data_IF_787792026921
#
_entry.id   IF_787792026921
#
_cell.length_a   1.000
_cell.length_b   1.000
_cell.length_c   1.000
_cell.angle_alpha   90.00
_cell.angle_beta   90.00
_cell.angle_gamma   90.00
#
_symmetry.space_group_name_H-M   'P 1'
#
loop_
_entity.id
_entity.type
_entity.pdbx_description
1 polymer ?
#
# COMPACT_ATOMS: atom_id res chain seq x y z
N UNK A 1 -21.24 -24.60 13.28
CA UNK A 1 -21.54 -22.94 13.27
C UNK A 1 -20.10 -22.46 12.15
N UNK A 2 -20.51 -22.56 11.21
CA UNK A 2 -19.69 -21.80 9.82
C UNK A 2 -18.95 -20.02 9.97
N UNK A 3 -18.05 -20.18 10.99
CA UNK A 3 -17.33 -19.00 10.72
C UNK A 3 -15.77 -19.10 10.83
N UNK A 4 -15.43 -19.93 9.68
CA UNK A 4 -14.03 -20.26 9.97
C UNK A 4 -13.37 -20.64 7.82
N UNK A 5 -14.21 -19.87 6.89
CA UNK A 5 -13.99 -19.54 5.75
C UNK A 5 -13.29 -18.15 5.75
N UNK A 6 -11.90 -18.10 5.84
CA UNK A 6 -11.35 -16.54 5.70
C UNK A 6 -11.20 -16.55 3.92
N UNK A 7 -12.31 -15.38 3.30
CA UNK A 7 -12.47 -15.17 2.33
C UNK A 7 -11.59 -14.01 2.15
N UNK A 8 -9.96 -13.76 2.69
CA UNK A 8 -9.67 -12.77 3.16
C UNK A 8 -8.77 -12.60 1.53
N UNK A 9 -8.59 -11.74 0.69
CA UNK A 9 -7.90 -11.25 -0.71
C UNK A 9 -6.71 -11.15 -0.15
N UNK A 10 -5.67 -12.23 -1.34
CA UNK A 10 -4.30 -12.36 -1.39
C UNK A 10 -3.58 -10.92 -1.46
N UNK A 11 -2.27 -10.96 -0.07
CA UNK A 11 -1.86 -10.11 -0.45
C UNK A 11 -1.21 -9.45 -1.81
N UNK A 12 -0.79 -10.73 -2.81
CA UNK A 12 -0.37 -10.35 -3.96
C UNK A 12 -1.04 -10.11 -4.92
N UNK A 13 -2.29 -10.73 -4.94
CA UNK A 13 -3.07 -10.84 -5.65
C UNK A 13 -3.85 -8.91 -5.67
N UNK A 14 -4.34 -8.59 -4.50
CA UNK A 14 -4.31 -7.35 -4.14
C UNK A 14 -3.19 -6.60 -4.55
N UNK A 15 -2.16 -6.52 -4.49
CA UNK A 15 -0.88 -5.74 -4.92
C UNK A 15 -1.30 -5.94 -6.73
N UNK A 16 -0.85 -7.26 -7.33
CA UNK A 16 -0.77 -7.19 -8.58
C UNK A 16 -2.32 -5.97 -8.97
N UNK A 17 -3.50 -6.17 -8.74
CA UNK A 17 -4.83 -5.50 -8.98
C UNK A 17 -4.65 -4.14 -9.03
N UNK A 18 -3.25 -3.19 -8.11
CA UNK A 18 -3.50 -2.13 -7.70
C UNK A 18 -2.40 -2.02 -9.18
N UNK A 19 -0.97 -2.57 -9.36
CA UNK A 19 -0.03 -2.23 -10.10
C UNK A 19 -0.83 -2.73 -11.79
N UNK A 20 -1.97 -3.25 -11.98
CA UNK A 20 -2.13 -3.84 -13.19
C UNK A 20 -3.30 -2.80 -14.05
N UNK A 21 -3.98 -2.45 -13.43
CA UNK A 21 -5.66 -2.31 -13.34
C UNK A 21 -5.43 -0.62 -12.87
N UNK A 22 -5.14 -0.54 -11.63
CA UNK A 22 -5.26 1.23 -11.39
C UNK A 22 -3.66 1.94 -11.43
N UNK A 23 -3.04 1.03 -11.73
CA UNK A 23 -1.63 1.81 -12.40
C UNK A 23 -0.92 2.41 -11.25
N UNK A 24 -0.99 1.97 -10.00
CA UNK A 24 -0.34 2.71 -8.97
C UNK A 24 0.74 1.97 -8.67
N UNK A 25 2.26 2.75 -8.53
CA UNK A 25 3.70 2.30 -8.47
C UNK A 25 4.09 2.75 -6.54
N UNK A 26 3.82 3.85 -6.53
CA UNK A 26 4.36 4.27 -4.95
C UNK A 26 3.14 4.14 -4.05
N UNK A 27 3.52 3.75 -2.86
CA UNK A 27 3.03 3.43 -2.03
C UNK A 27 3.92 4.06 -0.41
N UNK A 28 2.59 4.78 0.21
CA UNK A 28 3.25 5.35 1.58
C UNK A 28 2.34 4.61 2.36
N UNK A 29 2.80 4.73 4.08
CA UNK A 29 1.79 4.42 5.37
C UNK A 29 2.08 4.59 6.26
N UNK A 30 1.70 3.55 7.48
CA UNK A 30 2.24 3.03 9.22
C UNK A 30 1.93 1.91 9.25
N UNK A 31 2.74 1.29 9.45
CA UNK A 31 2.50 -0.44 10.07
C UNK A 31 1.59 -0.49 10.94
N UNK A 32 0.31 -1.44 10.10
CA UNK A 32 -0.64 -1.53 10.74
C UNK A 32 -0.86 -3.35 11.19
N UNK A 33 -1.28 -3.81 12.08
CA UNK A 33 -1.85 -4.78 12.36
C UNK A 33 -2.37 -6.35 11.46
N UNK A 34 -3.50 -5.29 11.49
CA UNK A 34 -4.60 -5.93 10.72
C UNK A 34 -4.32 -6.11 8.74
N UNK A 35 -3.56 -4.80 8.13
CA UNK A 35 -2.44 -4.87 7.06
C UNK A 35 -1.40 -5.70 6.85
N UNK A 36 -0.83 -6.42 8.10
CA UNK A 36 0.40 -6.64 8.83
C UNK A 36 0.65 -7.37 7.01
N UNK A 37 0.18 -8.51 6.36
CA UNK A 37 0.15 -9.16 5.65
C UNK A 37 0.43 -8.96 3.97
N UNK A 38 -0.01 -7.59 3.75
CA UNK A 38 0.21 -6.46 2.98
C UNK A 38 0.92 -5.79 3.06
N UNK A 39 1.32 -5.18 4.17
CA UNK A 39 2.53 -4.22 4.71
C UNK A 39 4.28 -4.88 4.41
N UNK A 40 3.78 -6.25 4.89
CA UNK A 40 5.38 -7.55 4.63
C UNK A 40 5.49 -7.27 3.19
N UNK A 41 4.52 -7.94 2.19
CA UNK A 41 4.26 -8.35 0.97
C UNK A 41 4.86 -7.26 -0.08
N UNK A 42 4.49 -5.90 0.59
CA UNK A 42 4.95 -4.69 -0.20
C UNK A 42 6.57 -4.15 -0.08
N UNK A 43 6.75 -4.16 1.40
CA UNK A 43 8.29 -4.21 2.05
C UNK A 43 9.08 -5.10 1.32
N UNK A 44 8.44 -6.02 0.90
CA UNK A 44 9.46 -7.45 0.35
C UNK A 44 9.81 -7.38 -1.31
N UNK A 45 8.36 -6.45 -1.97
CA UNK A 45 8.59 -6.70 -3.37
C UNK A 45 8.48 -5.27 -4.13
N UNK A 46 8.77 -4.14 -3.57
CA UNK A 46 8.70 -2.62 -3.95
C UNK A 46 10.10 -2.14 -3.32
N UNK A 47 10.35 -1.43 -4.35
CA UNK A 47 11.84 -0.74 -4.15
C UNK A 47 11.51 0.44 -2.72
N UNK A 48 12.53 0.43 -2.08
CA UNK A 48 12.54 1.25 -1.40
C UNK A 48 12.46 2.73 -1.59
N UNK A 49 12.89 2.97 -2.86
CA UNK A 49 12.54 4.41 -3.11
C UNK A 49 10.61 4.54 -3.52
N UNK A 50 9.73 3.38 -4.02
CA UNK A 50 9.00 3.53 -4.22
C UNK A 50 7.57 2.93 -2.95
N UNK A 51 8.41 3.17 -1.94
CA UNK A 51 7.71 2.48 -0.56
C UNK A 51 8.08 3.09 0.34
N UNK A 52 7.49 4.10 0.98
CA UNK A 52 7.69 4.89 2.11
C UNK A 52 6.66 4.86 3.40
N UNK A 53 8.15 4.77 4.39
CA UNK A 53 7.01 4.42 6.28
C UNK A 53 7.15 5.85 5.93
N UNK A 54 6.35 6.38 6.50
CA UNK A 54 5.85 7.46 7.71
C UNK A 54 5.57 7.50 8.92
N UNK A 55 6.02 8.47 9.39
CA UNK A 55 6.26 8.90 11.18
C UNK A 55 4.44 9.06 11.50
N UNK A 56 3.66 9.36 10.89
CA UNK A 56 2.07 9.00 11.25
C UNK A 56 1.42 9.16 9.67
N UNK A 57 0.12 9.01 9.82
CA UNK A 57 -1.28 9.03 8.15
C UNK A 57 -0.88 10.49 8.37
N UNK A 58 -0.77 11.58 8.88
CA UNK A 58 -1.45 13.00 8.24
C UNK A 58 0.35 13.21 7.22
N UNK A 59 1.14 12.82 8.17
CA UNK A 59 2.97 12.85 7.06
C UNK A 59 2.72 11.97 5.66
N UNK A 60 1.98 10.53 5.65
CA UNK A 60 1.91 9.90 4.62
C UNK A 60 0.77 10.53 3.61
N UNK A 61 -0.60 11.03 3.93
CA UNK A 61 -1.38 11.82 3.37
C UNK A 61 -0.63 12.92 2.79
N UNK A 62 0.11 13.61 3.50
CA UNK A 62 0.71 14.71 2.53
C UNK A 62 2.19 14.48 1.71
N UNK A 63 2.57 13.32 2.30
CA UNK A 63 3.63 12.89 1.25
C UNK A 63 3.41 12.35 -0.32
N UNK A 64 1.84 11.53 0.36
CA UNK A 64 0.82 11.08 -0.97
C UNK A 64 0.76 12.53 -2.32
N UNK A 65 -0.10 13.53 -1.47
CA UNK A 65 -0.49 14.91 -2.27
C UNK A 65 1.03 15.41 -3.18
N UNK A 66 2.03 15.84 -2.14
CA UNK A 66 3.20 15.62 -2.80
C UNK A 66 4.02 15.14 -3.64
N UNK A 67 3.77 14.02 -4.10
CA UNK A 67 4.13 12.43 -5.03
C UNK A 67 3.16 13.21 -6.29
N UNK A 68 1.89 13.12 -6.01
CA UNK A 68 0.73 13.29 -7.28
C UNK A 68 1.08 15.03 -7.93
N UNK A 69 1.41 15.82 -6.73
CA UNK A 69 1.73 17.17 -7.39
C UNK A 69 3.24 17.10 -8.39
N UNK A 70 3.68 16.26 -7.72
CA UNK A 70 4.98 15.92 -8.77
C UNK A 70 5.16 15.29 -9.62
N UNK A 71 4.38 14.54 -9.66
CA UNK A 71 4.63 13.37 -11.25
C UNK A 71 3.28 12.94 -12.04
N UNK A 72 2.27 13.60 -11.13
CA UNK A 72 0.37 13.44 -12.07
C UNK A 72 -0.03 12.24 -11.42
N UNK A 73 0.92 11.21 -11.12
CA UNK A 73 0.51 10.06 -10.24
C UNK A 73 0.24 9.50 -9.13
N UNK A 74 -1.33 8.79 -9.04
CA UNK A 74 -2.01 8.68 -7.83
C UNK A 74 -1.01 7.60 -7.17
N UNK A 75 -0.64 7.79 -5.59
CA UNK A 75 0.09 6.87 -5.01
C UNK A 75 -0.97 6.69 -3.88
N UNK A 76 -0.73 4.98 -3.50
CA UNK A 76 -1.64 4.61 -2.41
C UNK A 76 -1.02 5.13 -1.07
N UNK A 77 -2.03 4.64 -0.40
CA UNK A 77 -1.96 5.39 1.14
C UNK A 77 -2.74 4.54 1.47
N UNK A 78 -1.84 3.30 3.13
CA UNK A 78 -2.36 2.53 3.94
C UNK A 78 -2.17 3.39 5.25
#
# INVERSE_FOLDING_TARGET
MPQLVRDFLDSAEFYQQIKTICGINFFCGVPDSLLKDFCAYVTKNVPSSHHIITANEGSTVGLACGSYMATGQPSLVY
#
